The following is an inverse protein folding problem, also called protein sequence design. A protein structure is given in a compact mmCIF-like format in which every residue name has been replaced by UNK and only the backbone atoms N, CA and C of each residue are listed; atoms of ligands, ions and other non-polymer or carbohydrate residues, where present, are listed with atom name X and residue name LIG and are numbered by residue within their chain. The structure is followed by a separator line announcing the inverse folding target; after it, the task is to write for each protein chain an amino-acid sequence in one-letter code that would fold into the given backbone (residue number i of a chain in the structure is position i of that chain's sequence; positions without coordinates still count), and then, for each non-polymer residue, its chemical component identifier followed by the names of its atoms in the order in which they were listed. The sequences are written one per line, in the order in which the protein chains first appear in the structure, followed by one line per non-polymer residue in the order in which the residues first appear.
data_IF_971644496275
#
_entry.id   IF_971644496275
#
_cell.length_a   1.000
_cell.length_b   1.000
_cell.length_c   1.000
_cell.angle_alpha   90.00
_cell.angle_beta   90.00
_cell.angle_gamma   90.00
#
_symmetry.space_group_name_H-M   'P 1'
#
loop_
_entity.id
_entity.type
_entity.pdbx_description
1 polymer ?
#
# COMPACT_ATOMS: atom_id res chain seq x y z
N UNK A 1 11.32 -17.70 -17.54
CA UNK A 1 10.36 -16.68 -16.63
C UNK A 1 11.87 -16.53 -15.68
N UNK A 2 12.88 -15.98 -16.11
CA UNK A 2 13.68 -15.36 -15.22
C UNK A 2 13.60 -14.96 -13.91
N UNK A 3 14.19 -15.52 -12.84
CA UNK A 3 14.02 -15.38 -11.37
C UNK A 3 15.03 -13.63 -11.28
N UNK A 4 14.28 -12.82 -10.79
CA UNK A 4 15.09 -11.80 -10.52
C UNK A 4 16.17 -12.22 -9.52
N UNK A 5 17.28 -11.36 -9.59
CA UNK A 5 18.34 -11.62 -9.30
C UNK A 5 17.90 -11.13 -7.22
N UNK A 6 18.77 -11.63 -6.57
CA UNK A 6 18.51 -11.52 -4.81
C UNK A 6 18.41 -10.06 -4.63
N UNK A 7 18.95 -9.39 -5.01
CA UNK A 7 18.99 -8.00 -4.68
C UNK A 7 17.59 -7.02 -5.51
N UNK A 8 17.24 -7.94 -5.85
CA UNK A 8 15.99 -6.80 -6.91
C UNK A 8 14.71 -6.19 -5.66
N UNK A 9 14.77 -5.00 -6.00
CA UNK A 9 13.50 -4.33 -4.79
C UNK A 9 12.31 -4.76 -5.20
N UNK A 10 11.41 -5.44 -4.41
CA UNK A 10 10.40 -5.69 -4.69
C UNK A 10 9.35 -4.53 -3.90
N UNK A 11 8.95 -4.02 -4.38
CA UNK A 11 8.00 -2.38 -4.01
C UNK A 11 6.40 -2.72 -4.32
N UNK A 12 5.75 -2.72 -3.24
CA UNK A 12 4.27 -3.24 -3.37
C UNK A 12 3.37 -1.57 -3.54
N UNK A 13 2.22 -1.41 -4.29
CA UNK A 13 1.67 -0.14 -4.57
C UNK A 13 0.23 -0.31 -3.96
N UNK A 14 -0.21 0.16 -3.24
CA UNK A 14 -1.67 0.30 -3.05
C UNK A 14 -2.05 1.51 -3.37
N UNK A 15 -3.26 1.75 -4.18
CA UNK A 15 -3.69 2.77 -4.88
C UNK A 15 -5.51 2.88 -5.00
N UNK A 16 -5.61 4.15 -4.85
CA UNK A 16 -7.15 4.50 -5.53
C UNK A 16 -7.11 4.51 -6.97
N UNK A 17 -8.45 4.97 -8.00
CA UNK A 17 -8.74 4.86 -9.18
C UNK A 17 -7.02 5.66 -9.90
N UNK A 18 -6.16 6.52 -8.99
CA UNK A 18 -4.98 7.20 -9.68
C UNK A 18 -4.33 5.91 -10.74
N UNK A 19 -4.30 4.73 -9.80
CA UNK A 19 -3.31 3.82 -10.19
C UNK A 19 -3.89 2.81 -12.03
N UNK A 20 -4.50 3.27 -11.96
CA UNK A 20 -5.76 2.53 -12.88
C UNK A 20 -5.16 1.94 -13.94
N UNK A 21 -4.43 2.82 -14.83
CA UNK A 21 -3.24 2.94 -15.80
C UNK A 21 -2.09 2.36 -15.80
N UNK A 22 -1.65 1.85 -13.95
CA UNK A 22 -0.19 1.48 -14.09
C UNK A 22 -0.38 -0.19 -14.18
N UNK A 23 0.42 -0.64 -14.61
CA UNK A 23 0.11 -2.27 -14.76
C UNK A 23 0.43 -2.70 -13.48
N UNK A 24 -0.47 -3.81 -13.44
CA UNK A 24 -0.93 -4.88 -12.00
C UNK A 24 0.57 -5.32 -11.65
N UNK A 25 1.61 -6.10 -12.75
CA UNK A 25 2.66 -6.29 -12.36
C UNK A 25 3.48 -5.44 -13.53
N UNK A 26 5.09 -5.32 -12.79
CA UNK A 26 5.74 -4.41 -13.87
C UNK A 26 7.12 -4.97 -12.92
N UNK A 27 8.24 -5.44 -13.99
CA UNK A 27 9.28 -6.08 -13.33
C UNK A 27 10.21 -5.47 -14.38
N UNK A 28 11.60 -5.62 -14.12
CA UNK A 28 12.79 -5.05 -14.27
C UNK A 28 14.06 -5.97 -13.94
N UNK A 29 15.13 -5.88 -14.67
CA UNK A 29 16.01 -6.69 -13.88
C UNK A 29 16.67 -6.13 -12.55
N UNK A 30 16.07 -4.62 -11.99
CA UNK A 30 16.49 -3.85 -10.70
C UNK A 30 15.37 -3.94 -9.52
N UNK A 31 13.98 -4.30 -10.47
CA UNK A 31 13.13 -3.94 -9.56
C UNK A 31 12.06 -4.93 -10.00
N UNK A 32 10.79 -5.12 -8.75
CA UNK A 32 9.43 -5.60 -9.00
C UNK A 32 8.62 -4.51 -8.65
N UNK A 33 7.76 -4.57 -9.03
CA UNK A 33 6.25 -3.83 -9.06
C UNK A 33 5.00 -4.12 -9.38
N UNK A 34 4.32 -4.72 -7.70
CA UNK A 34 2.89 -4.88 -7.51
C UNK A 34 2.03 -4.03 -7.13
N UNK A 35 1.20 -3.88 -7.84
CA UNK A 35 0.09 -2.47 -7.95
C UNK A 35 -0.85 -2.88 -8.01
N UNK A 36 -1.84 -2.77 -6.68
CA UNK A 36 -3.39 -2.72 -6.47
C UNK A 36 -3.80 -1.77 -6.30
N UNK A 37 -4.40 -1.41 -7.78
CA UNK A 37 -5.85 -0.31 -7.81
C UNK A 37 -7.01 -0.77 -7.07
N UNK A 38 -7.70 -0.20 -6.38
CA UNK A 38 -8.91 0.01 -5.91
C UNK A 38 -9.86 1.56 -5.94
N UNK A 39 -10.66 1.44 -7.59
CA UNK A 39 -11.36 2.73 -7.11
C UNK A 39 -12.41 2.68 -6.32
N UNK A 40 -12.75 3.90 -5.53
CA UNK A 40 -12.92 4.51 -4.25
C UNK A 40 -12.39 3.96 -3.07
N UNK A 41 -11.22 3.60 -3.20
CA UNK A 41 -10.18 3.57 -1.68
C UNK A 41 -10.39 4.51 -1.05
N UNK A 42 -10.56 4.24 0.47
CA UNK A 42 -10.21 5.52 1.57
C UNK A 42 -9.37 5.03 2.25
N UNK A 43 -8.75 5.98 3.30
CA UNK A 43 -8.00 5.72 4.60
C UNK A 43 -9.08 5.11 5.14
N UNK A 44 -10.00 5.25 5.76
CA UNK A 44 -11.14 5.29 6.61
C UNK A 44 -12.71 4.80 5.84
N UNK A 45 -13.38 4.40 6.00
CA UNK A 45 -14.61 3.83 5.75
C UNK A 45 -15.76 2.72 6.74
N UNK A 46 -16.80 3.43 7.44
CA UNK A 46 -17.68 2.85 7.99
C UNK A 46 -18.08 1.87 7.68
N UNK A 47 -18.42 1.55 5.98
CA UNK A 47 -19.71 1.32 4.89
C UNK A 47 -19.25 -0.18 4.48
N UNK A 48 -18.55 -0.08 3.57
CA UNK A 48 -17.71 -0.77 2.72
C UNK A 48 -16.16 -1.27 3.12
N UNK A 49 -16.16 -2.20 3.83
CA UNK A 49 -14.87 -2.94 3.88
C UNK A 49 -13.83 -3.09 2.53
N UNK A 50 -14.25 -3.10 1.28
CA UNK A 50 -13.44 -3.34 0.16
C UNK A 50 -13.09 -1.99 -0.75
N UNK A 51 -13.55 -0.99 0.17
CA UNK A 51 -12.79 0.59 -0.03
C UNK A 51 -12.21 0.97 1.00
N UNK A 52 -11.87 0.26 2.16
CA UNK A 52 -11.39 0.72 3.42
C UNK A 52 -9.75 0.18 3.43
N UNK A 53 -8.49 0.90 3.23
CA UNK A 53 -7.18 0.43 3.33
C UNK A 53 -6.95 -0.74 4.04
N UNK A 54 -7.52 -0.65 5.79
CA UNK A 54 -7.39 -1.91 6.49
C UNK A 54 -7.71 -2.87 6.29
N UNK A 55 -8.77 -2.89 5.91
CA UNK A 55 -9.58 -4.16 5.43
C UNK A 55 -8.77 -5.27 4.20
N UNK A 56 -8.51 -4.04 3.27
CA UNK A 56 -7.18 -4.53 2.00
C UNK A 56 -6.16 -5.04 2.68
N UNK A 57 -5.40 -4.48 3.24
CA UNK A 57 -4.35 -5.21 4.33
C UNK A 57 -4.41 -6.38 4.83
N UNK A 58 -5.60 -6.66 5.09
CA UNK A 58 -5.70 -7.82 5.75
C UNK A 58 -5.57 -9.35 5.09
N UNK A 59 -6.46 -8.91 3.90
CA UNK A 59 -6.09 -9.73 2.70
C UNK A 59 -5.05 -10.90 2.69
N UNK A 60 -4.91 -12.18 2.50
CA UNK A 60 -4.05 -13.09 2.48
C UNK A 60 -3.27 -12.78 1.63
N UNK A 61 -4.05 -12.50 -0.06
CA UNK A 61 -2.79 -12.04 -1.18
C UNK A 61 -1.83 -10.91 -0.73
N UNK A 62 -2.50 -9.75 -0.08
CA UNK A 62 -1.42 -8.88 0.49
C UNK A 62 -0.86 -8.95 1.16
N UNK A 63 -1.31 -9.78 2.32
CA UNK A 63 -0.77 -10.26 3.18
C UNK A 63 0.93 -10.97 2.72
N UNK A 64 0.88 -11.63 1.76
CA UNK A 64 1.83 -12.45 1.34
C UNK A 64 2.69 -11.35 0.01
N UNK A 65 1.99 -10.57 -0.55
CA UNK A 65 3.07 -9.32 -1.05
C UNK A 65 3.49 -8.71 -0.13
N UNK A 66 2.92 -8.21 0.91
CA UNK A 66 3.79 -7.82 1.98
C UNK A 66 5.10 -8.06 2.37
N UNK A 67 4.81 -9.46 2.97
CA UNK A 67 5.89 -10.52 3.65
C UNK A 67 7.09 -10.27 2.44
N UNK A 68 7.28 -10.32 1.18
CA UNK A 68 8.29 -10.91 0.18
C UNK A 68 8.63 -8.68 -0.09
N UNK A 69 7.94 -7.92 0.41
CA UNK A 69 7.93 -6.57 -0.35
C UNK A 69 9.19 -5.99 0.62
N UNK A 70 10.40 -5.01 0.07
CA UNK A 70 11.24 -4.18 0.34
C UNK A 70 10.52 -3.00 0.56
N UNK A 71 9.57 -2.49 -0.03
CA UNK A 71 8.95 -0.75 -0.11
C UNK A 71 7.66 -1.30 -0.11
N UNK A 72 6.59 -0.17 0.61
CA UNK A 72 5.34 -0.10 0.22
C UNK A 72 4.84 1.27 -0.09
N UNK A 73 4.42 1.87 -0.86
CA UNK A 73 3.83 3.08 -1.42
C UNK A 73 1.92 2.92 -1.35
N UNK A 74 1.36 3.98 -0.92
CA UNK A 74 0.73 4.30 -0.77
C UNK A 74 -0.28 5.79 -1.67
N UNK A 75 -0.77 5.26 -2.80
CA UNK A 75 -1.40 6.44 -3.33
C UNK A 75 -2.91 6.89 -3.24
N UNK A 76 -2.99 6.78 -1.95
CA UNK A 76 -4.22 6.82 -1.25
C UNK A 76 -4.63 8.16 -0.92
N UNK A 77 -5.98 9.15 -1.39
CA UNK A 77 -6.28 10.15 -0.18
C UNK A 77 -7.42 11.19 -0.78
N UNK A 78 -7.60 10.75 -2.32
CA UNK A 78 -8.74 12.27 -2.63
C UNK A 78 -9.93 11.34 -2.53
N UNK A 79 -10.62 10.45 -2.37
CA UNK A 79 -12.10 9.89 -1.67
C UNK A 79 -12.21 10.33 -0.50
N UNK A 80 -10.78 9.96 0.42
CA UNK A 80 -11.10 10.56 1.86
C UNK A 80 -10.88 12.41 1.88
N UNK A 81 -10.69 12.79 1.30
CA UNK A 81 -10.10 14.25 1.91
C UNK A 81 -11.56 14.70 1.22
N UNK A 82 -12.38 13.85 0.26
CA UNK A 82 -13.69 14.78 -0.06
C UNK A 82 -14.80 14.43 0.73
N UNK A 83 -14.45 13.68 2.30
CA UNK A 83 -15.78 13.48 3.22
C UNK A 83 -15.47 13.67 4.36
N UNK A 84 -14.08 13.27 4.74
CA UNK A 84 -13.03 13.45 6.10
C UNK A 84 -12.64 14.27 6.46
N UNK A 85 -12.76 14.99 7.20
CA UNK A 85 -11.70 15.57 7.79
C UNK A 85 -10.09 15.67 8.00
N UNK A 86 -9.46 16.06 7.61
CA UNK A 86 -7.86 15.84 7.79
C UNK A 86 -7.19 15.26 9.02
N UNK A 87 -7.82 15.59 10.16
CA UNK A 87 -7.30 14.99 11.42
C UNK A 87 -7.49 13.89 11.71
N UNK A 88 -8.73 12.85 11.02
CA UNK A 88 -9.31 11.90 11.32
C UNK A 88 -8.17 10.86 9.70
N UNK A 89 -7.79 11.55 8.68
CA UNK A 89 -7.66 11.10 7.81
C UNK A 89 -5.72 10.90 8.34
N UNK A 90 -5.10 12.08 9.06
CA UNK A 90 -3.92 11.48 9.40
C UNK A 90 -3.95 10.48 10.78
N UNK A 91 -4.59 11.05 11.65
CA UNK A 91 -4.97 9.82 12.30
C UNK A 91 -4.92 8.35 12.05
N UNK A 92 -5.87 7.93 11.00
CA UNK A 92 -6.38 7.15 10.37
C UNK A 92 -4.68 6.42 9.87
N UNK A 93 -4.15 7.15 8.83
CA UNK A 93 -2.97 6.78 8.26
C UNK A 93 -2.03 6.85 9.22
N UNK A 94 -1.79 7.72 10.36
CA UNK A 94 -0.60 7.02 11.06
C UNK A 94 -1.59 5.42 11.93
N UNK A 95 -2.25 5.22 12.06
CA UNK A 95 -2.75 3.88 12.27
C UNK A 95 -2.12 3.01 11.69
N UNK A 96 -2.30 2.82 10.41
CA UNK A 96 -2.14 2.16 9.41
C UNK A 96 -0.52 1.93 9.51
N UNK A 97 0.45 3.05 8.99
CA UNK A 97 1.73 2.97 9.29
C UNK A 97 2.25 1.80 10.74
N UNK A 98 1.78 2.76 11.71
CA UNK A 98 2.03 1.71 12.51
C UNK A 98 1.76 0.53 12.89
N UNK A 99 0.78 -0.20 12.25
CA UNK A 99 0.25 -1.46 12.16
C UNK A 99 0.72 -2.32 11.21
N UNK A 100 1.30 -1.58 10.41
CA UNK A 100 2.26 -2.28 9.18
C UNK A 100 3.70 -2.49 9.63
N UNK A 101 4.28 -1.69 10.72
CA UNK A 101 5.69 -1.33 11.28
C UNK A 101 5.72 -2.43 11.86
N UNK A 102 4.56 -3.14 12.77
CA UNK A 102 4.32 -3.76 13.68
C UNK A 102 4.54 -5.07 13.04
N UNK A 103 3.70 -5.58 11.92
CA UNK A 103 3.49 -6.73 11.53
C UNK A 103 4.73 -6.63 10.49
N UNK A 104 5.06 -6.08 9.97
CA UNK A 104 6.06 -6.06 8.83
C UNK A 104 7.47 -5.15 9.23
N UNK A 105 8.42 -6.09 10.19
CA UNK A 105 9.32 -4.86 10.80
C UNK A 105 10.74 -4.44 9.74
N UNK A 106 10.45 -5.35 8.82
CA UNK A 106 11.83 -5.10 7.34
C UNK A 106 11.11 -4.23 6.61
N UNK A 107 10.13 -3.94 6.69
CA UNK A 107 9.67 -2.54 5.58
C UNK A 107 10.10 -1.15 6.86
N UNK A 108 10.80 -1.22 8.05
CA UNK A 108 10.92 -0.18 9.23
C UNK A 108 11.83 0.23 9.00
N UNK A 109 13.16 -0.71 8.49
CA UNK A 109 14.43 -0.71 8.27
C UNK A 109 14.84 0.81 7.41
N UNK A 110 14.07 0.90 6.30
CA UNK A 110 15.10 1.61 5.17
C UNK A 110 14.37 3.56 5.12
N UNK A 111 14.23 3.60 6.30
CA UNK A 111 13.96 5.12 6.33
C UNK A 111 12.37 5.43 5.09
N UNK A 112 11.83 4.75 4.67
CA UNK A 112 11.04 4.74 3.57
C UNK A 112 9.46 4.68 3.90
N UNK A 113 8.85 5.17 5.34
CA UNK A 113 7.91 5.47 5.68
C UNK A 113 7.97 7.19 6.35
N UNK A 114 7.29 7.70 4.70
CA UNK A 114 7.25 9.63 5.20
C UNK A 114 5.81 9.69 5.00
N UNK A 115 4.92 10.63 5.43
CA UNK A 115 3.82 10.97 5.02
C UNK A 115 4.95 12.41 4.80
N UNK A 116 4.26 12.45 3.46
CA UNK A 116 4.19 14.22 2.66
C UNK A 116 3.05 14.87 3.78
#
# INVERSE_FOLDING_TARGET
MDNPPSSSINSFVLADSHAKFISTTYTTLSFCLITRSIPGLKWFNYYEAKHFVHAILSLPEIKFALSQATAMLFLVGTNSVRVFPATQIISQTQQVAFSIQQTYPHLSQHGKFQFL
#
